data_IF_992319441420
#
_entry.id   IF_992319441420
#
_cell.length_a   1.000
_cell.length_b   1.000
_cell.length_c   1.000
_cell.angle_alpha   90.00
_cell.angle_beta   90.00
_cell.angle_gamma   90.00
#
_symmetry.space_group_name_H-M   'P 1'
#
loop_
_entity.id
_entity.type
_entity.pdbx_description
1 polymer ?
#
# COMPACT_ATOMS: atom_id res chain seq x y z
N UNK A 1 6.65 -18.13 -3.37
CA UNK A 1 5.59 -16.79 -3.04
C UNK A 1 6.66 -15.76 -2.96
N UNK A 2 7.18 -14.65 -3.67
CA UNK A 2 7.83 -13.67 -3.65
C UNK A 2 6.93 -12.32 -2.21
N UNK A 3 5.81 -12.77 -1.99
CA UNK A 3 5.20 -11.64 -1.13
C UNK A 3 3.67 -11.83 -1.14
N UNK A 4 3.28 -10.94 -0.43
CA UNK A 4 1.85 -10.71 -0.54
C UNK A 4 1.22 -8.86 -0.62
N UNK A 5 -0.17 -8.99 -1.03
CA UNK A 5 -0.15 -7.71 -1.37
C UNK A 5 -1.92 -7.79 -0.88
N UNK A 6 -2.67 -7.20 0.23
CA UNK A 6 -4.03 -7.23 1.01
C UNK A 6 -4.64 -5.61 1.09
N UNK A 7 -5.56 -6.05 1.45
CA UNK A 7 -6.93 -5.29 1.84
C UNK A 7 -7.37 -4.91 2.74
N UNK A 8 -8.04 -4.01 3.85
CA UNK A 8 -9.07 -4.29 4.41
C UNK A 8 -9.80 -2.87 3.73
N UNK A 9 -11.07 -3.38 4.19
CA UNK A 9 -12.21 -2.08 3.90
C UNK A 9 -12.52 -1.56 5.03
N UNK A 10 -11.76 -0.10 4.91
CA UNK A 10 -12.46 0.76 6.32
C UNK A 10 -13.87 1.36 6.75
N UNK A 11 -14.39 1.19 5.33
CA UNK A 11 -15.89 2.11 4.57
C UNK A 11 -16.18 1.76 3.73
N UNK A 12 -17.65 1.48 3.27
CA UNK A 12 -17.90 1.33 2.03
C UNK A 12 -17.23 1.55 0.51
N UNK A 13 -16.34 2.55 0.69
CA UNK A 13 -15.92 2.82 -0.34
C UNK A 13 -14.12 3.36 -0.17
N UNK A 14 -13.63 3.04 0.69
CA UNK A 14 -12.22 3.20 1.20
C UNK A 14 -12.04 1.82 1.47
N UNK A 15 -10.15 1.43 1.35
CA UNK A 15 -9.87 0.71 1.86
C UNK A 15 -8.32 0.97 2.23
N UNK A 16 -7.54 0.53 3.23
CA UNK A 16 -6.89 0.30 3.31
C UNK A 16 -5.41 -0.70 2.96
N UNK A 17 -4.71 -0.48 2.42
CA UNK A 17 -3.83 -1.16 1.45
C UNK A 17 -2.54 -1.98 2.72
N UNK A 18 -1.90 -3.34 2.73
CA UNK A 18 -0.83 -3.59 3.39
C UNK A 18 0.08 -4.31 1.88
N UNK A 19 1.35 -4.31 2.31
CA UNK A 19 2.01 -5.19 1.29
C UNK A 19 3.58 -5.62 1.85
N UNK A 20 3.94 -7.08 1.67
CA UNK A 20 5.07 -7.16 1.63
C UNK A 20 6.08 -8.11 0.83
N UNK A 21 7.20 -8.15 0.98
CA UNK A 21 7.65 -8.42 -0.21
C UNK A 21 9.12 -9.38 0.39
N UNK A 22 9.51 -10.00 -0.09
CA UNK A 22 10.30 -10.88 0.54
C UNK A 22 11.88 -10.58 0.14
N UNK A 23 13.31 -10.24 1.02
CA UNK A 23 14.05 -9.50 0.93
C UNK A 23 15.07 -9.82 -0.34
N UNK A 24 15.08 -11.27 -1.04
CA UNK A 24 15.25 -11.61 -1.86
C UNK A 24 14.59 -11.12 -3.43
N UNK A 25 13.57 -10.72 -3.65
CA UNK A 25 12.53 -10.33 -4.35
C UNK A 25 12.67 -8.91 -4.12
N UNK A 26 13.09 -7.94 -3.74
CA UNK A 26 13.01 -6.79 -3.79
C UNK A 26 14.15 -5.80 -4.85
N UNK A 27 13.27 -4.46 -5.25
CA UNK A 27 14.24 -3.97 -6.17
C UNK A 27 13.55 -4.45 -8.14
N UNK A 28 12.50 -5.42 -7.79
CA UNK A 28 11.88 -5.67 -9.04
C UNK A 28 10.81 -4.90 -9.42
N UNK A 29 10.53 -3.91 -8.84
CA UNK A 29 8.77 -3.44 -8.69
C UNK A 29 7.59 -4.59 -8.98
N UNK A 30 8.23 -5.85 -7.85
CA UNK A 30 6.53 -6.97 -7.79
C UNK A 30 5.49 -6.21 -7.17
N UNK A 31 6.26 -5.03 -5.69
CA UNK A 31 4.94 -4.72 -4.69
C UNK A 31 4.05 -3.47 -5.37
N UNK A 32 4.73 -2.89 -6.59
CA UNK A 32 3.79 -1.83 -7.56
C UNK A 32 3.00 -2.57 -8.61
N UNK A 33 3.37 -3.60 -9.29
CA UNK A 33 2.56 -4.13 -9.86
C UNK A 33 1.44 -4.81 -8.95
N UNK A 34 1.68 -5.71 -8.13
CA UNK A 34 0.58 -6.42 -7.42
C UNK A 34 -0.52 -4.98 -6.34
N UNK A 35 0.08 -3.97 -6.06
CA UNK A 35 -0.84 -3.08 -5.75
C UNK A 35 -2.00 -2.37 -6.95
N UNK A 36 -1.00 -1.70 -8.08
CA UNK A 36 -1.69 -1.48 -9.24
C UNK A 36 -2.73 -2.38 -9.47
N UNK A 37 -2.65 -4.04 -9.33
CA UNK A 37 -3.48 -5.09 -9.90
C UNK A 37 -4.75 -5.03 -8.95
N UNK A 38 -4.51 -4.96 -7.66
CA UNK A 38 -5.37 -4.82 -6.48
C UNK A 38 -6.31 -3.72 -6.97
N UNK A 39 -5.61 -2.51 -6.90
CA UNK A 39 -6.23 -1.08 -7.39
C UNK A 39 -7.34 -1.25 -7.77
N UNK A 40 -7.29 -1.91 -9.61
CA UNK A 40 -8.04 -2.03 -10.20
C UNK A 40 -9.20 -3.00 -10.06
N UNK A 41 -9.04 -4.43 -9.22
CA UNK A 41 -10.46 -4.85 -8.70
C UNK A 41 -10.98 -4.30 -7.64
N UNK A 42 -10.34 -3.32 -6.75
CA UNK A 42 -10.96 -2.79 -6.06
C UNK A 42 -11.85 -1.03 -6.73
N UNK A 43 -11.83 -1.29 -7.70
CA UNK A 43 -12.71 -0.11 -8.48
C UNK A 43 -13.71 -0.87 -8.91
N UNK A 44 -13.79 -1.89 -9.14
CA UNK A 44 -14.58 -2.72 -9.76
C UNK A 44 -15.57 -3.10 -8.91
N UNK A 45 -15.01 -2.98 -7.01
CA UNK A 45 -16.03 -3.38 -6.20
C UNK A 45 -16.79 -1.84 -5.70
N UNK A 46 -16.44 -0.75 -6.54
CA UNK A 46 -16.77 0.29 -6.03
C UNK A 46 -16.24 0.91 -5.00
N UNK A 47 -14.61 0.58 -4.93
CA UNK A 47 -14.01 1.03 -3.91
C UNK A 47 -13.03 2.09 -4.39
N UNK A 48 -13.31 3.61 -4.18
CA UNK A 48 -12.92 4.63 -4.74
C UNK A 48 -12.01 5.16 -3.49
N UNK A 49 -11.72 5.00 -2.68
CA UNK A 49 -10.19 5.47 -2.11
C UNK A 49 -9.80 4.10 -1.61
N UNK A 50 -8.67 4.46 -1.93
CA UNK A 50 -6.83 3.88 -1.24
C UNK A 50 -5.80 3.93 -0.13
N UNK A 51 -5.77 4.11 1.07
CA UNK A 51 -4.83 4.26 1.79
C UNK A 51 -4.02 3.52 2.18
N UNK A 52 -2.69 4.16 2.71
CA UNK A 52 -1.50 3.50 2.74
C UNK A 52 -0.75 3.53 4.08
N UNK A 53 -0.52 3.24 5.00
CA UNK A 53 0.21 3.52 6.18
C UNK A 53 1.51 2.86 5.73
N UNK A 54 2.77 3.56 6.36
CA UNK A 54 4.31 3.22 6.28
C UNK A 54 5.19 3.94 7.62
N UNK A 55 5.71 3.19 8.43
CA UNK A 55 6.82 4.05 9.39
C UNK A 55 7.67 4.91 8.49
N UNK A 56 7.84 6.02 8.85
CA UNK A 56 8.57 7.05 8.62
C UNK A 56 10.25 7.07 7.76
N UNK A 57 10.85 5.71 8.66
CA UNK A 57 12.02 5.14 8.40
C UNK A 57 11.87 3.89 7.13
N UNK A 58 10.98 3.78 6.49
CA UNK A 58 10.59 2.88 5.51
C UNK A 58 10.33 3.16 4.24
N UNK A 59 11.40 3.92 3.81
CA UNK A 59 11.13 4.68 2.61
C UNK A 59 11.24 3.77 1.18
N UNK A 60 11.51 2.20 1.12
CA UNK A 60 11.24 1.69 0.07
C UNK A 60 9.17 1.35 0.01
N UNK A 61 8.59 1.48 1.03
CA UNK A 61 7.48 1.46 0.96
C UNK A 61 6.69 2.68 0.39
N UNK A 62 7.21 3.55 1.47
CA UNK A 62 6.73 5.03 0.86
C UNK A 62 7.26 4.87 -0.84
N UNK A 63 8.12 5.06 -1.35
CA UNK A 63 8.23 5.16 -2.41
C UNK A 63 7.15 3.76 -3.52
N UNK A 64 7.14 2.85 -3.22
CA UNK A 64 5.97 2.03 -3.92
C UNK A 64 4.54 3.04 -3.50
N UNK A 65 4.31 3.51 -2.73
CA UNK A 65 2.76 3.83 -2.77
C UNK A 65 2.69 5.76 -3.66
N UNK A 66 3.85 6.06 -3.61
CA UNK A 66 4.17 7.15 -4.22
C UNK A 66 3.85 6.48 -6.34
N UNK A 67 4.87 5.32 -6.20
CA UNK A 67 4.32 4.40 -7.72
C UNK A 67 2.87 4.57 -8.32
N UNK A 68 2.77 4.23 -6.98
CA UNK A 68 0.89 3.81 -7.00
C UNK A 68 -0.39 4.94 -7.57
N UNK A 69 0.81 6.26 -7.26
CA UNK A 69 -0.51 7.44 -6.84
C UNK A 69 -1.14 7.75 -5.92
N UNK A 70 -0.54 7.23 -4.43
CA UNK A 70 -0.87 7.42 -3.36
C UNK A 70 -0.35 8.71 -2.78
N UNK A 71 -0.91 9.79 -2.49
CA UNK A 71 -0.21 10.62 -1.77
C UNK A 71 0.19 10.84 -0.55
N UNK A 72 1.14 11.46 0.07
CA UNK A 72 1.03 11.78 1.31
C UNK A 72 -0.15 12.52 1.97
N UNK A 73 -1.06 11.99 2.99
CA UNK A 73 -2.20 12.59 3.37
C UNK A 73 -1.90 13.47 4.39
N UNK A 74 -1.32 12.56 5.21
CA UNK A 74 -0.70 12.73 7.08
C UNK A 74 0.37 12.18 7.52
N UNK A 75 1.28 12.88 8.45
CA UNK A 75 2.19 12.09 9.29
C UNK A 75 1.83 12.25 10.65
N UNK A 76 1.61 11.08 10.87
CA UNK A 76 1.27 10.81 12.50
C UNK A 76 2.90 10.67 13.43
N UNK A 77 2.66 11.36 14.42
CA UNK A 77 3.97 11.31 15.34
C UNK A 77 3.65 9.79 16.48
N UNK A 78 4.68 8.91 16.18
CA UNK A 78 4.79 7.70 16.98
C UNK A 78 4.82 7.94 18.30
N UNK A 79 3.87 8.42 19.37
CA UNK A 79 4.22 8.60 20.60
C UNK A 79 4.67 6.99 21.20
N UNK A 80 5.97 6.81 21.56
CA UNK A 80 5.79 5.59 22.48
C UNK A 80 5.71 5.74 24.12
N UNK A 81 5.19 5.72 24.80
CA UNK A 81 4.75 5.75 25.92
C UNK A 81 5.26 4.74 26.46
#
# INVERSE_FOLDING_TARGET
MAGSVDYTLTNSDTAECGRFVRKQFLGRNLATIAVVKMKNELLEKNVRYLTASAKRQNIRSIRVAEKCGITLAREAEERLF
#
